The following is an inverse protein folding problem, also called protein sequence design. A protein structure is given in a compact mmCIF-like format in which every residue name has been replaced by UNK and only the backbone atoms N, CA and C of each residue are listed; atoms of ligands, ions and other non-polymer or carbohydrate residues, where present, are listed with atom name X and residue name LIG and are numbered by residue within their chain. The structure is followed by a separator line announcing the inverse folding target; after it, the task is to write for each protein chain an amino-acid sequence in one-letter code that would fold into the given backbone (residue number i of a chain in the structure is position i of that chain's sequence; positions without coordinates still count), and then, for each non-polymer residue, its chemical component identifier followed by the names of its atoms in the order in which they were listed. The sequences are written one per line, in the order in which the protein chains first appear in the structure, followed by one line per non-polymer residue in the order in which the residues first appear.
data_IF_186155183688
#
_entry.id   IF_186155183688
#
_cell.length_a   1.000
_cell.length_b   1.000
_cell.length_c   1.000
_cell.angle_alpha   90.00
_cell.angle_beta   90.00
_cell.angle_gamma   90.00
#
_symmetry.space_group_name_H-M   'P 1'
#
loop_
_entity.id
_entity.type
_entity.pdbx_description
1 polymer ?
#
# COMPACT_ATOMS: atom_id res chain seq x y z
N UNK A 1 -13.07 -5.67 -17.11
CA UNK A 1 -11.93 -5.10 -16.12
C UNK A 1 -12.75 -4.08 -14.78
N UNK A 2 -12.82 -4.16 -13.78
CA UNK A 2 -13.02 -3.72 -12.73
C UNK A 2 -11.39 -3.27 -12.07
N UNK A 3 -11.17 -1.88 -11.40
CA UNK A 3 -10.00 -1.44 -11.49
C UNK A 3 -10.56 -0.61 -10.33
N UNK A 4 -9.37 -0.04 -9.68
CA UNK A 4 -9.25 1.14 -8.24
C UNK A 4 -8.37 1.88 -8.43
N UNK A 5 -8.42 3.68 -8.50
CA UNK A 5 -7.28 4.32 -7.79
C UNK A 5 -7.57 4.61 -6.54
N UNK A 6 -6.72 4.03 -5.94
CA UNK A 6 -6.72 4.15 -4.60
C UNK A 6 -5.54 4.69 -3.09
N UNK A 7 -6.21 6.68 -3.32
CA UNK A 7 -4.84 6.72 -2.72
C UNK A 7 -5.39 7.32 -1.31
N UNK A 8 -4.26 7.13 -0.37
CA UNK A 8 -4.52 7.46 1.10
C UNK A 8 -4.36 8.79 0.92
N UNK A 9 -5.16 9.97 1.92
CA UNK A 9 -5.22 11.00 1.90
C UNK A 9 -4.05 11.76 3.35
N UNK A 10 -2.48 11.26 2.85
CA UNK A 10 -1.99 11.70 4.18
C UNK A 10 -0.87 12.71 3.83
N UNK A 11 -1.41 13.24 2.62
CA UNK A 11 -0.62 14.27 1.73
C UNK A 11 -1.34 14.03 0.29
N UNK A 12 -0.46 15.16 -0.36
CA UNK A 12 -0.75 15.68 -1.96
C UNK A 12 -0.36 14.54 -2.59
N UNK A 13 -1.02 14.64 -4.04
CA UNK A 13 -0.40 14.16 -5.11
C UNK A 13 1.00 14.13 -5.36
N UNK A 14 2.00 13.03 -6.17
CA UNK A 14 2.75 13.30 -6.81
C UNK A 14 3.06 12.97 -7.75
N UNK A 15 4.29 12.99 -8.69
CA UNK A 15 4.17 12.43 -9.96
C UNK A 15 3.92 10.60 -9.87
N UNK A 16 4.42 10.23 -8.98
CA UNK A 16 4.25 8.42 -8.44
C UNK A 16 3.05 8.28 -8.86
N UNK A 17 2.12 8.97 -7.67
CA UNK A 17 0.42 8.83 -7.97
C UNK A 17 -0.01 9.10 -9.28
N UNK A 18 0.56 10.13 -10.09
CA UNK A 18 0.36 10.61 -11.65
C UNK A 18 0.85 9.47 -12.34
N UNK A 19 1.72 8.96 -12.25
CA UNK A 19 1.76 7.66 -12.66
C UNK A 19 1.22 6.43 -12.83
N UNK A 20 0.66 5.83 -11.37
CA UNK A 20 -0.15 5.07 -11.09
C UNK A 20 -1.79 5.34 -11.89
N UNK A 21 -2.15 6.74 -11.46
CA UNK A 21 -3.25 6.90 -12.23
C UNK A 21 -3.50 6.75 -13.59
N UNK A 22 -2.45 7.21 -14.20
CA UNK A 22 -2.03 6.67 -16.56
C UNK A 22 -2.14 5.50 -16.28
N UNK A 23 -1.86 4.58 -15.27
CA UNK A 23 -1.63 3.26 -15.93
C UNK A 23 -2.89 2.48 -15.89
N UNK A 24 -3.58 2.91 -14.56
CA UNK A 24 -5.22 2.69 -14.25
C UNK A 24 -6.08 2.91 -15.02
N UNK A 25 -6.04 4.75 -15.82
CA UNK A 25 -7.20 4.93 -17.03
C UNK A 25 -6.89 4.35 -18.18
N UNK A 26 -5.77 4.58 -18.31
CA UNK A 26 -5.03 3.97 -20.01
C UNK A 26 -5.65 2.29 -20.27
N UNK A 27 -5.38 1.51 -18.88
CA UNK A 27 -5.65 0.05 -19.36
C UNK A 27 -7.07 0.03 -18.89
N UNK A 28 -8.04 0.06 -17.91
CA UNK A 28 -9.24 0.20 -17.76
C UNK A 28 -9.77 0.90 -19.05
N UNK A 29 -9.59 1.72 -19.40
CA UNK A 29 -10.33 2.71 -20.78
C UNK A 29 -9.83 1.58 -22.44
N UNK A 30 -8.59 1.01 -22.30
CA UNK A 30 -8.59 0.30 -23.48
C UNK A 30 -9.58 -0.88 -23.52
N UNK A 31 -9.43 -1.52 -22.33
CA UNK A 31 -10.69 -2.83 -22.13
C UNK A 31 -11.94 -2.33 -21.80
N UNK A 32 -12.27 -1.17 -22.29
CA UNK A 32 -14.07 -1.01 -21.32
C UNK A 32 -14.08 -1.14 -20.78
N UNK A 33 -13.65 -0.92 -19.81
CA UNK A 33 -13.73 -1.36 -17.77
C UNK A 33 -13.90 -0.23 -17.32
N UNK A 34 -14.03 -0.57 -15.73
CA UNK A 34 -14.39 0.89 -15.18
C UNK A 34 -13.58 1.35 -13.99
N UNK A 35 -13.01 2.45 -13.81
CA UNK A 35 -12.26 2.97 -12.39
C UNK A 35 -13.22 3.09 -11.67
N UNK A 36 -12.60 2.22 -10.03
CA UNK A 36 -13.11 2.97 -9.21
C UNK A 36 -12.56 4.12 -8.54
N UNK A 37 -12.75 4.64 -7.73
CA UNK A 37 -12.20 5.62 -6.81
C UNK A 37 -12.30 5.17 -5.35
N UNK A 38 -11.18 4.71 -4.64
CA UNK A 38 -11.28 4.62 -3.11
C UNK A 38 -10.52 5.55 -2.65
N UNK A 39 -10.92 6.61 -1.23
CA UNK A 39 -10.18 7.03 -0.40
C UNK A 39 -9.90 6.22 0.54
N UNK A 40 -8.26 5.74 0.56
CA UNK A 40 -8.16 4.99 1.80
C UNK A 40 -7.33 5.66 3.08
N UNK A 41 -8.39 5.90 3.97
CA UNK A 41 -8.61 6.51 5.09
C UNK A 41 -8.45 6.00 6.61
N UNK A 42 -8.18 4.73 6.28
CA UNK A 42 -8.17 3.59 7.43
C UNK A 42 -7.69 4.00 8.61
N UNK A 43 -6.04 4.73 7.96
CA UNK A 43 -5.27 5.49 8.97
C UNK A 43 -5.98 6.65 9.47
N UNK A 44 -6.63 6.63 10.60
CA UNK A 44 -7.29 8.35 11.10
C UNK A 44 -6.16 9.02 11.28
N UNK A 45 -4.96 8.60 11.68
CA UNK A 45 -4.05 9.37 12.60
C UNK A 45 -3.22 10.35 11.16
N UNK A 46 -3.24 10.06 10.27
CA UNK A 46 -2.25 10.74 9.26
C UNK A 46 -3.44 11.22 8.39
N UNK A 47 -4.66 10.49 8.21
CA UNK A 47 -5.57 11.26 7.14
C UNK A 47 -5.73 12.57 7.46
N UNK A 48 -6.41 13.25 6.39
CA UNK A 48 -7.04 14.92 6.50
C UNK A 48 -7.94 15.39 5.97
N UNK A 49 -8.74 15.72 5.65
CA UNK A 49 -9.72 16.14 4.91
C UNK A 49 -9.46 17.24 3.43
N UNK A 50 -8.49 17.48 4.01
CA UNK A 50 -7.66 19.13 3.28
C UNK A 50 -6.72 18.00 2.18
N UNK A 51 -6.02 17.03 2.56
CA UNK A 51 -5.45 16.34 1.59
C UNK A 51 -6.49 15.14 0.35
N UNK A 52 -7.47 15.02 1.44
CA UNK A 52 -8.60 14.35 0.13
C UNK A 52 -9.29 15.47 -0.83
N UNK A 53 -9.40 16.86 -0.48
CA UNK A 53 -9.34 17.43 -0.98
C UNK A 53 -9.49 17.87 -2.06
N UNK A 54 -7.78 18.34 -2.09
CA UNK A 54 -6.70 18.23 -3.08
C UNK A 54 -6.26 16.93 -3.98
N UNK A 55 -6.60 15.56 -3.80
CA UNK A 55 -6.42 14.96 -4.15
C UNK A 55 -7.56 14.58 -5.73
N UNK A 56 -9.12 14.90 -5.23
CA UNK A 56 -9.85 15.25 -5.99
C UNK A 56 -9.66 16.58 -6.78
N UNK A 57 -9.26 17.30 -6.71
CA UNK A 57 -9.00 18.71 -7.15
C UNK A 57 -8.20 18.20 -8.14
N UNK A 58 -6.94 18.05 -7.80
CA UNK A 58 -6.16 17.29 -8.86
C UNK A 58 -6.45 16.42 -9.92
N UNK A 59 -7.15 15.48 -9.61
CA UNK A 59 -7.65 14.26 -10.23
C UNK A 59 -8.85 14.72 -11.42
N UNK A 60 -10.12 15.88 -11.23
CA UNK A 60 -10.39 16.65 -11.71
C UNK A 60 -9.65 17.24 -12.66
N UNK A 61 -8.56 18.32 -12.06
CA UNK A 61 -7.61 19.08 -13.36
C UNK A 61 -6.95 18.31 -14.29
N UNK A 62 -6.62 16.97 -13.71
CA UNK A 62 -5.97 16.27 -14.80
C UNK A 62 -7.09 15.62 -15.66
N UNK A 63 -8.21 15.46 -15.79
CA UNK A 63 -8.94 14.81 -16.24
C UNK A 63 -9.38 13.39 -16.22
N UNK A 64 -8.77 12.86 -14.88
CA UNK A 64 -8.71 11.63 -14.37
C UNK A 64 -10.33 11.14 -13.51
N UNK A 65 -11.29 10.95 -14.49
CA UNK A 65 -12.46 10.83 -14.31
C UNK A 65 -13.24 9.92 -13.74
N UNK A 66 -12.92 9.32 -12.16
CA UNK A 66 -13.74 7.75 -12.00
C UNK A 66 -14.93 7.50 -12.27
N UNK A 67 -15.43 6.48 -12.87
CA UNK A 67 -16.87 6.02 -13.01
C UNK A 67 -17.30 5.65 -11.67
N UNK A 68 -17.31 5.30 -10.44
CA UNK A 68 -17.64 5.15 -9.31
C UNK A 68 -16.73 5.20 -8.19
N UNK A 69 -17.30 5.99 -7.11
CA UNK A 69 -18.21 7.21 -7.11
C UNK A 69 -17.66 7.96 -7.85
N UNK A 70 -18.74 9.46 -8.13
CA UNK A 70 -17.81 10.31 -9.20
C UNK A 70 -17.31 11.52 -7.98
N UNK A 71 -16.72 12.32 -8.22
CA UNK A 71 -16.47 13.25 -7.43
C UNK A 71 -17.55 14.10 -6.90
N UNK A 72 -18.82 14.42 -6.81
CA UNK A 72 -19.87 14.91 -6.08
C UNK A 72 -20.11 13.56 -4.95
N UNK A 73 -19.95 12.63 -5.08
CA UNK A 73 -20.45 12.12 -4.02
C UNK A 73 -20.03 12.01 -2.85
N UNK A 74 -18.23 11.84 -3.21
CA UNK A 74 -17.27 13.04 -2.17
C UNK A 74 -17.23 13.89 -1.48
N UNK A 75 -17.98 14.71 -2.22
CA UNK A 75 -17.82 16.61 -1.81
C UNK A 75 -19.24 16.44 -1.11
N UNK A 76 -20.18 15.60 -1.23
CA UNK A 76 -21.89 16.08 -1.00
C UNK A 76 -21.69 14.69 1.02
N UNK A 77 -20.64 14.21 1.09
CA UNK A 77 -20.70 13.54 2.52
C UNK A 77 -19.55 12.04 2.81
N UNK A 78 -20.93 11.52 2.98
CA UNK A 78 -20.78 10.08 3.31
C UNK A 78 -20.45 9.54 1.79
N UNK A 79 -19.55 8.25 1.48
CA UNK A 79 -19.41 7.99 -0.05
C UNK A 79 -19.05 6.38 0.20
N UNK A 80 -19.40 6.09 -0.65
CA UNK A 80 -19.31 4.56 -0.95
C UNK A 80 -17.66 4.28 -1.14
N UNK A 81 -17.06 5.38 -1.69
CA UNK A 81 -15.87 4.99 -1.90
C UNK A 81 -14.55 5.14 -0.69
N UNK A 82 -15.22 5.59 0.10
CA UNK A 82 -14.65 6.07 1.68
C UNK A 82 -14.48 5.26 2.88
N UNK A 83 -13.18 4.35 2.94
CA UNK A 83 -13.29 3.54 3.67
C UNK A 83 -13.59 3.95 5.49
N UNK A 84 -13.02 4.91 5.60
CA UNK A 84 -14.07 5.15 7.15
C UNK A 84 -15.33 5.34 7.42
N UNK A 85 -16.38 5.54 6.07
CA UNK A 85 -17.57 5.35 5.97
C UNK A 85 -18.06 4.23 5.89
N UNK A 86 -17.21 2.82 5.75
CA UNK A 86 -17.93 1.70 5.50
C UNK A 86 -17.24 0.81 7.14
N UNK A 87 -16.76 1.09 8.57
CA UNK A 87 -16.19 0.29 9.06
C UNK A 87 -16.98 -1.05 9.69
N UNK A 88 -18.26 -1.43 9.28
CA UNK A 88 -18.33 -2.64 9.25
C UNK A 88 -17.98 -3.98 7.88
N UNK A 89 -17.71 -2.87 6.91
CA UNK A 89 -17.12 -4.37 6.24
C UNK A 89 -15.77 -5.16 6.99
N UNK A 90 -15.02 -4.86 7.11
CA UNK A 90 -13.79 -4.94 8.16
C UNK A 90 -14.12 -5.70 9.36
N UNK A 91 -15.26 -5.47 10.37
CA UNK A 91 -15.87 -6.18 11.25
C UNK A 91 -16.50 -7.19 11.26
N UNK A 92 -17.50 -7.27 9.51
CA UNK A 92 -17.99 -8.41 9.23
C UNK A 92 -16.89 -9.60 8.57
N UNK A 93 -15.64 -8.56 7.70
CA UNK A 93 -14.84 -9.56 7.53
C UNK A 93 -14.00 -10.44 8.98
N UNK A 94 -13.28 -9.76 9.31
CA UNK A 94 -13.04 -10.45 10.91
C UNK A 94 -13.54 -10.85 11.45
N UNK A 95 -14.63 -11.22 11.67
CA UNK A 95 -15.89 -11.68 12.91
C UNK A 95 -16.27 -13.40 11.51
N UNK A 96 -15.63 -12.93 10.17
CA UNK A 96 -16.02 -14.23 9.38
C UNK A 96 -14.19 -14.76 9.64
N UNK A 97 -13.50 -14.71 9.72
CA UNK A 97 -12.12 -15.06 10.18
C UNK A 97 -11.86 -16.13 11.24
N UNK A 98 -12.39 -15.12 11.99
CA UNK A 98 -12.65 -15.58 13.74
C UNK A 98 -13.66 -16.61 13.80
N UNK A 99 -14.94 -16.90 13.37
CA UNK A 99 -15.89 -18.27 12.93
C UNK A 99 -14.52 -19.36 12.64
N UNK A 100 -14.10 -18.86 11.54
CA UNK A 100 -13.24 -20.03 11.16
C UNK A 100 -11.90 -20.44 11.87
N UNK A 101 -11.53 -20.10 13.14
CA UNK A 101 -10.30 -20.21 13.94
C UNK A 101 -9.30 -19.29 13.55
N UNK A 102 -8.98 -18.41 12.76
CA UNK A 102 -7.95 -18.06 12.00
C UNK A 102 -7.55 -16.79 12.90
N UNK A 103 -8.31 -16.23 13.83
CA UNK A 103 -7.60 -15.10 14.38
C UNK A 103 -7.33 -15.53 15.73
N UNK A 104 -6.34 -14.68 16.29
CA UNK A 104 -5.62 -14.58 17.30
C UNK A 104 -5.15 -13.04 17.53
N UNK A 105 -5.26 -12.90 19.32
CA UNK A 105 -4.52 -11.42 19.65
C UNK A 105 -2.96 -11.59 19.71
N UNK A 106 -2.32 -10.30 19.50
CA UNK A 106 -1.09 -10.28 19.73
C UNK A 106 -0.34 -9.49 20.04
N UNK A 107 0.45 -9.34 21.54
CA UNK A 107 0.67 -8.15 22.61
C UNK A 107 2.40 -7.59 21.88
N UNK A 108 3.00 -8.25 20.76
CA UNK A 108 4.07 -8.36 20.44
C UNK A 108 3.90 -6.61 20.23
N UNK A 109 5.25 -5.81 20.04
CA UNK A 109 5.07 -4.44 19.69
C UNK A 109 6.08 -4.99 18.37
N UNK A 110 6.24 -3.92 17.61
CA UNK A 110 7.33 -4.17 16.56
C UNK A 110 8.58 -4.15 16.88
N UNK A 111 9.19 -3.40 18.35
CA UNK A 111 10.53 -3.35 18.63
C UNK A 111 11.03 -4.75 19.36
N UNK A 112 9.29 -5.53 20.18
CA UNK A 112 9.80 -6.98 20.66
C UNK A 112 10.14 -7.90 19.53
N UNK A 113 9.28 -7.96 18.59
CA UNK A 113 9.63 -8.89 17.05
C UNK A 113 10.74 -8.47 16.51
N UNK A 114 11.47 -7.16 16.52
CA UNK A 114 12.70 -7.23 16.58
C UNK A 114 14.00 -7.54 16.89
N UNK A 115 13.74 -7.88 18.30
CA UNK A 115 14.43 -8.38 19.21
C UNK A 115 14.70 -9.45 19.11
N UNK A 116 13.78 -10.39 18.68
CA UNK A 116 13.59 -11.55 18.60
C UNK A 116 14.23 -12.12 17.16
N UNK A 117 14.50 -11.35 16.30
CA UNK A 117 15.25 -11.65 14.65
C UNK A 117 16.17 -11.41 14.60
N UNK A 118 16.60 -10.63 16.00
CA UNK A 118 17.81 -10.79 16.36
C UNK A 118 18.55 -8.94 15.81
N UNK A 119 17.75 -8.41 15.58
CA UNK A 119 17.79 -7.22 14.88
C UNK A 119 18.19 -6.70 16.31
N UNK A 120 19.20 -5.51 16.38
CA UNK A 120 19.67 -4.36 17.05
C UNK A 120 18.51 -3.05 17.15
N UNK A 121 18.06 -3.55 18.29
CA UNK A 121 16.88 -2.14 18.24
C UNK A 121 17.97 -0.84 18.56
N UNK A 122 17.39 0.82 17.90
CA UNK A 122 17.99 1.97 17.38
C UNK A 122 17.68 2.22 19.25
N UNK A 123 19.07 2.41 19.98
CA UNK A 123 18.55 2.84 21.12
C UNK A 123 18.55 3.89 20.92
N UNK A 124 17.21 4.64 21.89
CA UNK A 124 16.88 5.89 22.21
C UNK A 124 17.38 6.44 22.95
N UNK A 125 18.78 6.73 22.75
CA UNK A 125 18.85 8.27 23.39
C UNK A 125 19.43 9.08 22.35
N UNK A 126 18.27 9.94 22.67
CA UNK A 126 18.44 11.59 21.98
C UNK A 126 19.58 11.84 23.04
N UNK A 127 21.33 12.53 21.78
CA UNK A 127 21.79 12.45 22.03
C UNK A 127 22.18 13.53 20.69
N UNK A 128 22.61 14.58 21.43
CA UNK A 128 23.15 15.95 19.51
C UNK A 128 23.96 14.72 18.42
N UNK A 129 23.11 15.27 17.38
CA UNK A 129 24.09 15.23 16.05
C UNK A 129 25.30 14.83 15.65
N UNK A 130 25.46 13.43 15.43
CA UNK A 130 26.87 12.85 14.93
C UNK A 130 26.93 12.36 13.77
N UNK A 131 27.33 12.92 13.05
CA UNK A 131 27.68 12.40 11.70
C UNK A 131 27.94 10.80 11.49
N UNK A 132 26.73 10.97 9.94
CA UNK A 132 26.90 9.97 9.17
C UNK A 132 27.97 9.78 8.30
N UNK A 133 28.71 9.14 8.85
CA UNK A 133 30.70 9.07 7.90
C UNK A 133 30.17 7.35 7.35
N UNK A 134 30.27 6.94 6.68
CA UNK A 134 29.54 5.55 6.12
C UNK A 134 31.26 5.48 5.35
N UNK A 135 31.66 4.34 5.73
CA UNK A 135 33.10 3.81 4.85
C UNK A 135 33.50 3.97 4.00
N UNK A 136 34.28 4.95 3.57
CA UNK A 136 35.08 4.88 1.94
C UNK A 136 35.62 4.23 1.81
N UNK A 137 35.64 3.01 0.45
CA UNK A 137 36.77 2.24 -0.02
C UNK A 137 37.98 2.82 -0.29
N UNK A 138 39.30 2.37 -0.84
CA UNK A 138 40.37 2.62 -0.42
C UNK A 138 40.58 3.92 -2.03
N UNK A 139 39.68 3.71 -2.91
CA UNK A 139 39.22 4.99 -4.04
C UNK A 139 38.60 6.06 -3.96
N UNK A 140 38.26 6.00 -2.78
CA UNK A 140 37.11 6.88 -1.73
C UNK A 140 35.85 7.33 -2.71
N UNK A 141 35.53 6.05 -3.28
CA UNK A 141 34.00 6.02 -4.01
C UNK A 141 33.06 5.30 -2.40
N UNK A 142 31.96 5.55 -2.41
CA UNK A 142 30.96 4.58 -1.40
C UNK A 142 30.66 3.28 -2.46
N UNK A 143 31.54 2.74 -2.18
CA UNK A 143 30.41 1.43 -2.25
C UNK A 143 29.36 1.26 -2.70
N UNK A 144 28.16 0.66 -3.59
CA UNK A 144 27.29 0.61 -3.72
C UNK A 144 26.90 -1.14 -3.67
N UNK A 145 26.39 -1.05 -2.28
CA UNK A 145 25.91 -2.49 -1.82
C UNK A 145 24.86 -3.14 -3.09
N UNK A 146 25.04 -4.12 -3.55
CA UNK A 146 24.04 -4.54 -4.90
C UNK A 146 22.54 -4.71 -3.65
N UNK A 147 21.91 -4.71 -4.08
CA UNK A 147 20.59 -4.60 -3.32
C UNK A 147 20.25 -6.31 -4.55
N UNK A 148 19.94 -6.75 -3.42
CA UNK A 148 19.53 -8.64 -3.93
C UNK A 148 17.93 -7.76 -3.54
N UNK A 149 17.58 -7.91 -5.17
CA UNK A 149 16.36 -7.46 -5.08
C UNK A 149 15.42 -9.13 -4.39
N UNK A 150 14.72 -7.96 -3.61
CA UNK A 150 13.89 -9.25 -2.74
C UNK A 150 13.88 -8.85 -1.34
N UNK A 151 15.31 -7.73 -0.77
CA UNK A 151 15.07 -7.09 0.55
C UNK A 151 13.84 -6.48 1.08
N UNK A 152 12.77 -6.78 1.00
CA UNK A 152 11.85 -5.89 1.86
C UNK A 152 12.14 -5.78 2.69
N UNK A 153 12.32 -4.39 3.50
CA UNK A 153 12.53 -4.03 5.12
C UNK A 153 11.45 -4.17 5.74
N UNK A 154 10.57 -5.01 5.28
CA UNK A 154 9.18 -5.48 6.13
C UNK A 154 9.87 -6.45 7.39
N UNK A 155 9.21 -6.12 8.64
CA UNK A 155 9.90 -6.79 10.03
C UNK A 155 8.57 -8.08 9.73
N UNK A 156 9.89 -9.39 9.95
CA UNK A 156 8.58 -10.89 9.46
C UNK A 156 8.57 -11.14 10.81
N UNK A 157 7.49 -11.11 11.10
CA UNK A 157 6.58 -11.84 12.48
C UNK A 157 6.52 -13.16 12.82
N UNK A 158 7.16 -13.39 13.79
CA UNK A 158 8.22 -14.57 14.40
C UNK A 158 7.07 -15.91 14.91
N UNK A 159 5.30 -15.54 14.84
CA UNK A 159 4.70 -16.59 15.48
C UNK A 159 4.52 -16.44 16.98
N UNK A 160 5.26 -15.50 17.45
CA UNK A 160 5.29 -15.67 18.67
C UNK A 160 4.01 -15.56 20.34
N UNK A 161 2.84 -15.15 19.29
CA UNK A 161 1.81 -15.03 19.94
C UNK A 161 0.68 -16.26 19.40
N UNK A 162 1.09 -17.20 18.65
CA UNK A 162 0.09 -17.68 17.51
C UNK A 162 -0.14 -19.01 18.67
N UNK A 163 0.41 -19.50 19.49
CA UNK A 163 -0.03 -20.59 20.19
C UNK A 163 -0.43 -19.70 22.14
N UNK A 164 -0.40 -18.55 22.33
CA UNK A 164 -0.66 -17.92 23.54
C UNK A 164 -2.15 -18.22 23.67
N UNK A 165 -2.92 -18.31 22.43
CA UNK A 165 -4.52 -18.36 23.17
C UNK A 165 -5.16 -16.63 23.63
N UNK A 166 -4.61 -15.54 23.50
CA UNK A 166 -4.49 -14.52 23.71
C UNK A 166 -5.78 -14.04 22.75
N UNK A 167 -7.28 -13.73 23.71
CA UNK A 167 -8.04 -13.25 23.09
C UNK A 167 -8.00 -11.64 22.07
N UNK A 168 -8.05 -11.27 21.18
CA UNK A 168 -8.48 -9.79 20.47
C UNK A 168 -9.06 -9.50 21.39
N UNK A 169 -9.07 -7.67 21.61
CA UNK A 169 -9.55 -7.24 22.46
C UNK A 169 -9.26 -5.71 22.58
N UNK A 170 -9.27 -4.67 23.04
CA UNK A 170 -8.33 -3.33 23.20
C UNK A 170 -7.48 -3.33 24.34
N UNK A 171 -6.53 -2.65 23.28
CA UNK A 171 -5.09 -2.96 23.50
C UNK A 171 -3.94 -3.93 23.21
N UNK A 172 -5.22 -5.03 22.31
CA UNK A 172 -4.43 -6.10 21.49
C UNK A 172 -4.41 -6.16 20.61
N UNK A 173 -3.17 -6.38 19.29
CA UNK A 173 -3.57 -6.53 18.33
C UNK A 173 -3.98 -7.67 17.50
N UNK A 174 -4.79 -7.76 16.42
CA UNK A 174 -5.37 -9.27 16.02
C UNK A 174 -4.64 -9.17 15.00
N UNK A 175 -4.33 -10.76 14.64
CA UNK A 175 -3.90 -11.19 13.91
C UNK A 175 -4.18 -12.28 12.97
N UNK A 176 -3.82 -12.84 11.69
CA UNK A 176 -4.93 -13.76 11.07
C UNK A 176 -3.63 -14.85 10.76
N UNK A 177 -4.21 -16.08 11.15
CA UNK A 177 -3.50 -17.16 11.16
C UNK A 177 -2.94 -17.60 9.06
N UNK A 178 -2.05 -17.18 8.71
CA UNK A 178 -1.55 -17.63 7.10
C UNK A 178 -1.35 -19.42 7.41
N UNK A 179 -1.75 -19.78 5.59
CA UNK A 179 -1.59 -21.23 5.51
C UNK A 179 0.56 -21.23 4.95
N UNK A 180 0.98 -21.62 5.13
CA UNK A 180 2.23 -22.55 4.57
C UNK A 180 1.80 -22.91 3.20
N UNK A 181 1.48 -22.08 2.32
CA UNK A 181 1.13 -21.99 1.18
C UNK A 181 1.97 -20.70 0.13
N UNK A 182 2.71 -21.75 -1.16
CA UNK A 182 2.70 -20.75 -2.19
C UNK A 182 1.83 -19.93 -2.75
N UNK A 183 1.79 -19.12 -2.94
CA UNK A 183 0.63 -18.43 -3.79
C UNK A 183 1.37 -17.90 -5.37
N UNK A 184 0.40 -18.45 -6.12
CA UNK A 184 0.84 -18.35 -7.72
C UNK A 184 0.41 -17.25 -8.61
N UNK A 185 0.51 -16.24 -9.33
CA UNK A 185 -0.79 -15.48 -10.02
C UNK A 185 0.34 -15.08 -11.17
N UNK A 186 -0.16 -14.26 -12.11
CA UNK A 186 0.26 -13.82 -13.44
C UNK A 186 -0.02 -12.40 -13.02
N UNK A 187 1.11 -11.57 -13.07
CA UNK A 187 1.61 -9.98 -13.49
C UNK A 187 1.33 -9.69 -14.70
N UNK A 188 0.86 -8.58 -15.53
CA UNK A 188 0.85 -8.24 -16.09
C UNK A 188 1.83 -7.26 -16.94
N UNK A 189 3.24 -7.41 -16.06
CA UNK A 189 4.33 -6.40 -16.60
C UNK A 189 5.83 -7.57 -16.26
N UNK A 190 5.29 -7.84 -15.17
CA UNK A 190 6.53 -9.33 -14.45
C UNK A 190 6.34 -11.03 -14.84
N UNK A 191 5.09 -11.08 -15.54
CA UNK A 191 4.78 -12.61 -15.72
C UNK A 191 4.71 -13.25 -14.72
N UNK A 192 4.91 -14.79 -14.53
CA UNK A 192 5.00 -15.17 -13.61
C UNK A 192 4.80 -15.04 -12.05
N UNK A 193 4.57 -14.98 -10.95
CA UNK A 193 5.01 -14.99 -9.95
C UNK A 193 5.21 -15.93 -8.70
N UNK A 194 5.97 -15.90 -7.57
CA UNK A 194 5.73 -16.69 -7.05
C UNK A 194 5.85 -16.62 -5.43
N UNK A 195 5.04 -16.39 -4.26
CA UNK A 195 5.18 -16.03 -3.28
C UNK A 195 4.77 -16.64 -2.22
N UNK A 196 5.63 -17.07 -0.95
CA UNK A 196 5.15 -17.77 0.76
C UNK A 196 4.60 -16.88 1.54
N UNK A 197 3.44 -16.30 1.64
CA UNK A 197 2.99 -14.99 2.73
C UNK A 197 3.44 -15.51 4.16
N UNK A 198 3.40 -16.71 4.65
CA UNK A 198 3.96 -16.87 5.89
C UNK A 198 5.61 -17.04 6.04
N UNK A 199 6.29 -17.26 4.93
CA UNK A 199 7.51 -17.28 5.22
C UNK A 199 7.97 -15.65 5.23
N UNK A 200 7.57 -14.87 4.25
CA UNK A 200 7.79 -13.70 3.52
C UNK A 200 7.73 -12.72 4.69
N UNK A 201 6.40 -12.69 5.85
CA UNK A 201 5.92 -12.32 6.40
C UNK A 201 5.29 -12.55 8.04
N UNK A 202 5.13 -13.76 8.06
CA UNK A 202 4.45 -14.47 9.30
C UNK A 202 3.02 -13.79 8.99
N UNK A 203 2.41 -14.70 10.28
CA UNK A 203 0.79 -14.16 10.63
C UNK A 203 0.66 -12.72 10.65
N UNK A 204 -0.66 -12.55 9.30
CA UNK A 204 -0.93 -10.59 9.09
C UNK A 204 -1.46 -10.11 10.26
N UNK A 205 -1.20 -9.09 10.65
CA UNK A 205 -1.61 -7.98 11.68
C UNK A 205 -2.65 -7.65 10.85
N UNK A 206 -4.00 -7.56 10.92
CA UNK A 206 -4.96 -6.99 10.43
C UNK A 206 -6.25 -5.51 11.14
N UNK A 207 -5.64 -5.69 12.47
CA UNK A 207 -6.08 -4.47 13.33
C UNK A 207 -4.72 -4.39 14.39
N UNK A 208 -4.73 -3.28 14.19
CA UNK A 208 -3.94 -2.52 15.51
C UNK A 208 -4.11 -2.64 17.02
N UNK A 209 -3.45 -2.12 18.20
CA UNK A 209 -3.49 -2.13 19.41
C UNK A 209 -4.20 -1.17 19.66
N UNK A 210 -4.28 -0.14 18.89
CA UNK A 210 -5.68 0.99 19.00
C UNK A 210 -6.95 1.22 17.91
N UNK A 211 -6.84 -0.41 17.69
CA UNK A 211 -7.87 -0.37 17.00
C UNK A 211 -8.02 -0.16 15.62
N UNK A 212 -6.87 0.18 15.19
CA UNK A 212 -7.35 0.62 13.82
C UNK A 212 -6.62 -0.42 12.87
N UNK A 213 -7.45 -0.74 11.86
CA UNK A 213 -7.27 -1.81 10.46
C UNK A 213 -5.78 -1.30 9.55
N UNK A 214 -5.18 -3.02 9.64
CA UNK A 214 -4.25 -2.19 8.72
C UNK A 214 -4.23 -2.06 7.08
N UNK A 215 -3.48 -1.37 6.49
CA UNK A 215 -3.35 -1.30 4.94
C UNK A 215 -4.12 -2.84 4.31
N UNK A 216 -2.97 -3.98 4.62
CA UNK A 216 -3.03 -5.30 3.92
C UNK A 216 -4.29 -5.70 4.14
N UNK A 217 -5.13 -5.57 4.88
CA UNK A 217 -6.54 -6.22 5.63
C UNK A 217 -7.65 -5.20 4.86
N UNK A 218 -7.54 -3.64 4.77
CA UNK A 218 -8.17 -2.88 4.49
C UNK A 218 -8.33 -2.77 3.05
N UNK A 219 -7.62 -2.96 2.49
CA UNK A 219 -7.46 -2.93 0.46
C UNK A 219 -7.84 -4.42 0.64
N UNK A 220 -7.63 -5.21 1.04
CA UNK A 220 -8.39 -6.95 0.60
C UNK A 220 -9.61 -7.20 0.61
N UNK A 221 -9.94 -6.50 1.91
CA UNK A 221 -11.48 -6.26 2.07
C UNK A 221 -12.45 -5.72 0.85
N UNK A 222 -12.29 -4.29 0.77
CA UNK A 222 -12.57 -3.47 -0.54
C UNK A 222 -12.63 -4.12 -1.08
N UNK A 223 -11.37 -4.61 -1.89
CA UNK A 223 -10.83 -5.06 -3.31
C UNK A 223 -12.01 -6.40 -3.52
N UNK A 224 -12.25 -6.98 -2.75
CA UNK A 224 -13.31 -8.15 -2.46
C UNK A 224 -14.76 -7.99 -2.41
N UNK A 225 -15.31 -6.62 -1.93
CA UNK A 225 -16.42 -5.86 -1.50
C UNK A 225 -16.69 -5.58 -3.23
N UNK A 226 -15.81 -4.48 -3.66
CA UNK A 226 -16.17 -3.69 -4.97
C UNK A 226 -16.05 -4.74 -6.21
N UNK A 227 -15.80 -5.87 -5.97
CA UNK A 227 -15.71 -6.65 -7.10
C UNK A 227 -14.42 -6.66 -7.93
N UNK A 228 -13.35 -5.65 -7.46
CA UNK A 228 -12.03 -6.06 -8.28
C UNK A 228 -11.36 -6.76 -9.40
N UNK A 229 -11.67 -6.97 -10.34
CA UNK A 229 -11.25 -8.01 -10.88
C UNK A 229 -9.37 -7.60 -11.55
N UNK A 230 -9.16 -6.24 -11.24
CA UNK A 230 -7.83 -5.89 -11.70
C UNK A 230 -6.95 -5.08 -10.77
N UNK A 231 -6.12 -5.41 -10.29
CA UNK A 231 -5.12 -4.19 -9.34
C UNK A 231 -3.76 -3.77 -10.35
N UNK A 232 -4.02 -2.81 -10.53
CA UNK A 232 -2.90 -1.86 -11.07
C UNK A 232 -2.19 -0.95 -10.02
N UNK A 233 -0.82 -1.40 -9.91
CA UNK A 233 -0.31 -0.15 -8.59
C UNK A 233 1.62 -0.47 -9.05
N UNK A 234 2.21 0.48 -8.23
CA UNK A 234 3.51 0.09 -8.23
C UNK A 234 4.50 -0.84 -7.78
N UNK A 235 5.41 -1.64 -8.33
CA UNK A 235 6.19 -2.53 -7.92
C UNK A 235 6.74 -2.72 -6.77
N UNK A 236 6.57 -1.91 -5.93
CA UNK A 236 7.05 -1.61 -4.44
C UNK A 236 5.92 -2.51 -3.69
N UNK A 237 4.58 -2.71 -4.24
CA UNK A 237 3.75 -3.21 -3.60
C UNK A 237 3.57 -4.64 -3.80
N UNK A 238 4.38 -5.07 -4.67
CA UNK A 238 4.56 -6.78 -4.92
C UNK A 238 4.35 -7.55 -4.09
N UNK A 239 5.56 -7.66 -3.22
CA UNK A 239 5.98 -8.20 -2.10
C UNK A 239 4.51 -8.31 -0.93
N UNK A 240 3.46 -7.99 -1.38
CA UNK A 240 2.46 -7.87 -0.83
C UNK A 240 1.41 -8.79 -1.47
N UNK A 241 1.37 -8.64 -2.34
CA UNK A 241 0.48 -9.29 -3.59
C UNK A 241 -0.02 -11.00 -2.64
N UNK A 242 1.27 -11.85 -2.65
CA UNK A 242 0.83 -13.01 -1.81
C UNK A 242 -0.43 -13.22 -0.69
N UNK A 243 0.39 -12.51 0.02
CA UNK A 243 -0.61 -12.21 1.79
C UNK A 243 -2.10 -11.27 1.40
N UNK A 244 -2.40 -10.46 0.76
CA UNK A 244 -3.26 -10.36 -0.06
C UNK A 244 -4.69 -11.40 -1.38
N UNK A 245 -3.78 -12.01 -1.36
CA UNK A 245 -4.46 -13.35 -2.33
C UNK A 245 -4.84 -14.03 -1.11
N UNK A 246 -3.92 -14.71 -0.33
CA UNK A 246 -3.81 -15.58 0.55
C UNK A 246 -5.30 -15.36 1.43
N UNK A 247 -4.88 -13.77 2.32
CA UNK A 247 -6.47 -13.15 2.92
C UNK A 247 -8.05 -13.31 1.99
N UNK A 248 -7.50 -12.77 0.85
CA UNK A 248 -8.94 -12.88 0.17
C UNK A 248 -9.62 -14.13 -0.02
N UNK A 249 -8.63 -15.27 0.26
CA UNK A 249 -9.31 -16.76 0.06
C UNK A 249 -9.69 -17.13 1.26
N UNK A 250 -9.28 -17.10 2.00
CA UNK A 250 -9.43 -16.95 3.57
C UNK A 250 -10.76 -16.23 3.61
N UNK A 251 -11.16 -14.96 2.94
CA UNK A 251 -12.58 -14.66 2.81
C UNK A 251 -13.55 -15.21 2.49
N UNK A 252 -12.78 -16.13 1.35
CA UNK A 252 -13.58 -16.60 0.79
C UNK A 252 -14.17 -16.48 -1.03
N UNK A 253 -12.77 -15.44 -1.82
CA UNK A 253 -12.10 -15.11 -2.69
C UNK A 253 -12.03 -16.58 -3.65
N UNK A 254 -12.57 -16.98 -4.38
CA UNK A 254 -12.19 -18.17 -5.28
C UNK A 254 -10.90 -17.95 -5.83
N UNK A 255 -11.30 -16.61 -6.92
CA UNK A 255 -10.32 -16.66 -8.20
C UNK A 255 -9.77 -15.00 -7.88
N UNK A 256 -8.16 -14.96 -7.78
CA UNK A 256 -8.02 -13.12 -7.30
C UNK A 256 -7.97 -12.59 -8.67
N UNK A 257 -7.51 -11.65 -8.10
CA UNK A 257 -7.37 -10.52 -9.52
C UNK A 257 -6.83 -10.78 -10.49
N UNK A 258 -6.42 -10.07 -11.25
CA UNK A 258 -5.07 -9.92 -12.34
C UNK A 258 -4.54 -8.54 -11.48
N UNK A 259 -3.01 -8.97 -11.47
CA UNK A 259 -2.21 -8.06 -11.28
C UNK A 259 -1.31 -7.32 -12.37
N UNK A 260 -1.34 -6.17 -11.65
CA UNK A 260 -0.12 -5.58 -13.11
C UNK A 260 1.15 -4.18 -12.23
N UNK A 261 1.88 -4.97 -11.59
CA UNK A 261 3.28 -3.83 -11.12
C UNK A 261 3.58 -2.74 -11.91
N UNK A 262 3.49 -1.86 -12.00
CA UNK A 262 4.25 -0.62 -12.72
C UNK A 262 5.46 -0.46 -12.43
N UNK A 263 6.27 0.39 -12.87
CA UNK A 263 7.79 0.65 -12.38
C UNK A 263 7.37 2.02 -11.65
N UNK A 264 8.52 2.12 -10.71
CA UNK A 264 8.70 3.19 -10.18
C UNK A 264 9.33 4.55 -10.43
N UNK A 265 9.12 5.34 -10.08
CA UNK A 265 10.04 7.19 -10.69
C UNK A 265 10.71 7.33 -9.77
N UNK A 266 11.64 7.24 -10.12
CA UNK A 266 12.95 7.24 -9.19
C UNK A 266 13.85 8.72 -9.09
N UNK A 267 13.80 9.24 -7.88
CA UNK A 267 14.30 10.40 -7.86
C UNK A 267 16.28 10.31 -8.42
N UNK A 268 16.82 11.40 -8.60
CA UNK A 268 17.99 11.45 -9.40
C UNK A 268 19.20 10.87 -8.08
N UNK A 269 18.67 10.38 -7.38
CA UNK A 269 19.74 9.99 -6.36
C UNK A 269 18.74 7.76 -5.91
N UNK A 270 18.42 7.74 -7.05
CA UNK A 270 17.66 6.48 -7.45
C UNK A 270 16.46 6.10 -5.99
N UNK A 271 16.58 6.75 -5.27
CA UNK A 271 15.77 6.64 -4.41
C UNK A 271 14.56 7.00 -4.71
N UNK A 272 13.39 5.41 -4.29
CA UNK A 272 11.64 6.36 -4.51
C UNK A 272 11.37 7.54 -4.56
N UNK A 273 10.14 8.27 -4.95
CA UNK A 273 9.88 9.56 -5.12
C UNK A 273 8.95 9.32 -3.68
N UNK A 274 8.91 9.97 -2.53
CA UNK A 274 8.81 10.53 -1.63
C UNK A 274 7.67 11.41 -1.20
N UNK A 275 7.02 11.41 -0.39
CA UNK A 275 5.73 12.83 -0.11
C UNK A 275 6.87 14.14 0.33
N UNK A 276 7.87 13.76 0.81
CA UNK A 276 9.13 14.79 1.74
C UNK A 276 9.39 15.45 0.88
N UNK A 277 9.49 15.09 -0.79
CA UNK A 277 10.43 15.89 -1.56
C UNK A 277 9.70 16.93 -2.21
N UNK A 278 9.53 18.02 -2.02
CA UNK A 278 8.72 19.42 -2.38
C UNK A 278 8.81 19.55 -4.14
N UNK A 279 9.80 19.07 -4.84
CA UNK A 279 9.80 19.32 -6.62
C UNK A 279 8.93 18.40 -7.15
N UNK A 280 8.02 17.67 -7.08
CA UNK A 280 7.48 16.64 -7.91
C UNK A 280 5.73 16.30 -6.83
N UNK A 281 5.54 17.29 -6.16
CA UNK A 281 4.11 17.53 -6.31
C UNK A 281 3.01 18.15 -7.34
N UNK A 282 2.17 17.51 -7.42
CA UNK A 282 1.22 17.96 -8.49
C UNK A 282 0.61 19.24 -8.06
N UNK A 283 0.14 19.93 -7.00
CA UNK A 283 0.46 20.95 -6.39
C UNK A 283 1.02 22.38 -7.15
N UNK A 284 2.55 21.83 -6.88
CA UNK A 284 3.45 23.00 -6.68
C UNK A 284 3.90 22.81 -8.16
N UNK A 285 3.58 21.65 -9.31
CA UNK A 285 3.28 22.01 -10.53
C UNK A 285 2.79 22.87 -11.36
N UNK A 286 1.78 22.43 -10.54
CA UNK A 286 0.05 23.62 -11.07
C UNK A 286 0.17 24.82 -10.96
N UNK A 287 1.18 25.34 -9.75
CA UNK A 287 0.96 26.30 -9.57
C UNK A 287 2.49 27.31 -10.09
N UNK A 288 3.04 26.65 -10.82
CA UNK A 288 3.92 26.72 -11.23
C UNK A 288 3.91 27.33 -13.00
N UNK A 289 2.63 26.91 -13.20
CA UNK A 289 1.77 27.34 -14.68
C UNK A 289 2.08 26.21 -15.57
N UNK A 290 2.14 25.13 -14.70
CA UNK A 290 2.06 23.87 -16.07
C UNK A 290 0.55 23.00 -16.22
N UNK A 291 0.47 23.05 -17.59
CA UNK A 291 -1.07 22.28 -18.29
C UNK A 291 -1.28 20.89 -17.61
N UNK A 292 -2.27 19.64 -17.22
CA UNK A 292 -2.39 18.76 -17.07
C UNK A 292 -1.42 18.10 -18.41
N UNK A 293 -1.37 18.30 -19.53
CA UNK A 293 -0.66 17.73 -20.86
C UNK A 293 0.71 17.62 -20.14
N UNK A 294 1.30 18.45 -19.71
CA UNK A 294 2.85 19.15 -19.44
C UNK A 294 2.89 18.29 -18.32
N UNK A 295 2.40 18.28 -17.18
CA UNK A 295 2.62 17.22 -16.05
C UNK A 295 2.50 15.87 -16.26
N UNK A 296 1.78 14.96 -17.05
CA UNK A 296 1.17 13.95 -17.52
C UNK A 296 2.79 13.50 -18.81
N UNK A 297 3.08 14.15 -19.34
CA UNK A 297 4.22 14.00 -20.37
C UNK A 297 4.98 13.95 -19.20
N UNK A 298 5.46 14.63 -18.32
CA UNK A 298 6.45 14.82 -17.25
C UNK A 298 6.48 13.19 -16.76
N UNK A 299 5.39 12.82 -16.28
CA UNK A 299 5.36 11.38 -15.65
C UNK A 299 5.50 10.13 -16.51
N UNK A 300 5.22 10.28 -17.98
CA UNK A 300 5.72 9.53 -19.16
C UNK A 300 7.63 9.39 -18.80
N UNK A 301 7.84 10.60 -18.73
CA UNK A 301 9.22 10.74 -19.65
C UNK A 301 9.84 10.29 -18.68
N UNK A 302 9.74 10.06 -17.30
CA UNK A 302 10.45 9.36 -15.69
C UNK A 302 10.15 8.30 -15.89
N UNK A 303 9.61 7.79 -16.83
CA UNK A 303 9.33 6.08 -16.40
C UNK A 303 10.54 5.73 -18.10
N UNK A 304 10.01 6.05 -18.82
CA UNK A 304 10.96 5.93 -20.18
C UNK A 304 12.49 6.16 -20.09
N UNK A 305 13.09 6.71 -19.16
CA UNK A 305 14.73 6.62 -19.07
C UNK A 305 15.22 5.77 -18.25
N UNK A 306 13.94 4.27 -17.36
CA UNK A 306 14.11 3.22 -17.24
C UNK A 306 14.36 1.90 -18.11
#
# INVERSE_FOLDING_TARGET
MITRFAPSPTGHLHLGHLLNAIYVWRLARGSGGQVRLRIEDHDRERSRPAFERSILDDLEWLGFIPDLPDFAAFRAGACEGRQSDHPQRYEEALARLDRAGRVYGCNCSRADILRRSGGSTPSASRGPLADARGRLGPDGRREARPSAAGDTDELRYDGFCRTRNISPGPGVGTRVRLDPRVETFEDGMLGPQQQEPLAQCGDVLVCDRLGQWTYQFAVTVDDLVEDITDVVRGRDLLPSTGRQIQLARLLGRSTPPTFLHHPLILGADGEKLSKSKRDTGLRELRAAGLTPADVIARAQAAVALL
#
